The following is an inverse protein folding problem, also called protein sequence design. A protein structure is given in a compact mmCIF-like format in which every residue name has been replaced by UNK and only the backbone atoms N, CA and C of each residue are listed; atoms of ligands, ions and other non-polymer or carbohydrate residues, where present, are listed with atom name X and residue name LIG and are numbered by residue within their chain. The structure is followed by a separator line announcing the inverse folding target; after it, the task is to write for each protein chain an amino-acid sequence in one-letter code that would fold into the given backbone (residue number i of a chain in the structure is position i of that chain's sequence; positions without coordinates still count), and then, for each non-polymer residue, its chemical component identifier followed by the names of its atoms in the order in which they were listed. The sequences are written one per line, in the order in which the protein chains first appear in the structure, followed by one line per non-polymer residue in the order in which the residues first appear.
data_IF_453356989300
#
_entry.id   IF_453356989300
#
_cell.length_a   1.000
_cell.length_b   1.000
_cell.length_c   1.000
_cell.angle_alpha   90.00
_cell.angle_beta   90.00
_cell.angle_gamma   90.00
#
_symmetry.space_group_name_H-M   'P 1'
#
loop_
_entity.id
_entity.type
_entity.pdbx_description
1 polymer ?
#
# COMPACT_ATOMS: atom_id res chain seq x y z
N UNK A 1 20.72 21.31 -8.97
CA UNK A 1 19.23 20.76 -9.05
C UNK A 1 18.41 21.33 -10.11
N UNK A 2 17.77 20.21 -11.22
CA UNK A 2 17.24 21.39 -11.90
C UNK A 2 16.33 20.03 -12.08
N UNK A 3 14.84 20.67 -11.27
CA UNK A 3 13.44 20.21 -11.70
C UNK A 3 12.86 19.55 -12.84
N UNK A 4 13.05 18.12 -12.94
CA UNK A 4 12.62 17.30 -14.19
C UNK A 4 11.28 17.75 -14.48
N UNK A 5 10.95 19.28 -15.14
CA UNK A 5 9.71 19.68 -15.56
C UNK A 5 9.04 18.79 -16.20
N UNK A 6 9.43 17.93 -17.15
CA UNK A 6 8.90 17.10 -18.26
C UNK A 6 8.06 15.56 -17.44
N UNK A 7 9.01 15.35 -16.18
CA UNK A 7 7.96 14.14 -15.24
C UNK A 7 7.21 14.91 -14.06
N UNK A 8 7.42 16.50 -13.68
CA UNK A 8 6.92 16.81 -12.65
C UNK A 8 5.28 16.59 -12.62
N UNK A 9 5.00 16.00 -11.80
CA UNK A 9 3.28 15.77 -12.39
C UNK A 9 2.20 16.26 -10.64
N UNK A 10 2.55 17.55 -10.41
CA UNK A 10 2.24 18.00 -9.26
C UNK A 10 0.79 18.13 -8.91
N UNK A 11 -0.17 18.31 -9.44
CA UNK A 11 -1.66 18.01 -10.07
C UNK A 11 -2.20 16.83 -10.05
N UNK A 12 -1.09 15.55 -10.99
CA UNK A 12 -1.94 14.54 -10.77
C UNK A 12 -1.83 13.59 -9.36
N UNK A 13 -0.26 14.39 -8.91
CA UNK A 13 0.13 13.13 -7.48
C UNK A 13 -0.93 14.14 -6.30
N UNK A 14 -1.19 15.32 -6.40
CA UNK A 14 -2.25 15.69 -5.04
C UNK A 14 -3.75 14.96 -5.72
N UNK A 15 -4.30 15.19 -6.96
CA UNK A 15 -5.92 14.54 -7.23
C UNK A 15 -5.50 13.28 -6.48
N UNK A 16 -4.80 12.45 -6.88
CA UNK A 16 -4.59 11.00 -6.67
C UNK A 16 -4.54 10.47 -5.11
N UNK A 17 -3.57 11.48 -4.24
CA UNK A 17 -3.62 11.61 -2.77
C UNK A 17 -4.79 11.95 -2.23
N UNK A 18 -5.22 13.06 -2.82
CA UNK A 18 -6.70 13.41 -2.00
C UNK A 18 -7.60 12.27 -2.58
N UNK A 19 -8.06 11.53 -3.48
CA UNK A 19 -8.79 10.63 -3.31
C UNK A 19 -8.44 9.06 -2.77
N UNK A 20 -6.65 9.25 -2.30
CA UNK A 20 -6.51 7.86 -0.93
C UNK A 20 -7.29 8.30 0.34
N UNK A 21 -6.96 10.22 0.25
CA UNK A 21 -7.08 9.70 1.47
C UNK A 21 -8.75 10.35 1.91
N UNK A 22 -9.50 10.76 1.18
CA UNK A 22 -10.93 10.54 1.05
C UNK A 22 -11.46 8.75 0.98
N UNK A 23 -11.08 8.10 -0.07
CA UNK A 23 -11.61 6.91 0.45
C UNK A 23 -11.28 6.43 1.65
N UNK A 24 -9.93 6.66 2.43
CA UNK A 24 -9.60 5.79 3.61
C UNK A 24 -10.38 6.85 4.71
N UNK A 25 -10.86 7.75 4.75
CA UNK A 25 -11.98 8.46 5.26
C UNK A 25 -13.01 8.18 5.72
N UNK A 26 -13.69 8.07 4.30
CA UNK A 26 -15.05 7.59 4.31
C UNK A 26 -15.30 6.06 4.84
N UNK A 27 -14.07 5.08 4.67
CA UNK A 27 -13.86 4.20 5.24
C UNK A 27 -13.83 3.94 6.48
N UNK A 28 -13.13 5.02 7.07
CA UNK A 28 -13.12 4.87 8.53
C UNK A 28 -14.32 5.90 9.61
N UNK A 29 -15.04 6.42 8.69
CA UNK A 29 -16.04 7.07 9.27
C UNK A 29 -17.29 6.03 9.17
N UNK A 30 -17.23 5.73 8.13
CA UNK A 30 -18.78 4.77 7.96
C UNK A 30 -18.37 3.07 8.46
N UNK A 31 -16.91 2.62 8.75
CA UNK A 31 -16.76 1.46 9.80
C UNK A 31 -16.20 1.66 11.09
N UNK A 32 -15.80 2.97 11.10
CA UNK A 32 -15.60 3.35 12.80
C UNK A 32 -14.01 2.35 13.04
N UNK A 33 -13.44 2.37 11.76
CA UNK A 33 -11.98 1.19 11.51
C UNK A 33 -11.11 1.89 10.66
N UNK A 34 -9.90 1.79 10.87
CA UNK A 34 -8.65 2.40 9.96
C UNK A 34 -8.64 1.30 8.93
N UNK A 35 -7.97 2.07 7.88
CA UNK A 35 -7.98 1.93 6.39
C UNK A 35 -6.37 1.11 6.42
N UNK A 36 -6.11 -0.13 6.98
CA UNK A 36 -4.98 -1.08 6.89
C UNK A 36 -5.19 -2.43 6.35
N UNK A 37 -4.89 -2.56 4.50
CA UNK A 37 -4.79 -3.67 3.69
C UNK A 37 -5.08 -4.89 4.57
N UNK A 38 -3.81 -5.32 5.23
CA UNK A 38 -3.29 -6.40 5.61
C UNK A 38 -4.00 -6.79 6.58
N UNK A 39 -4.99 -5.84 7.08
CA UNK A 39 -5.76 -5.92 8.24
C UNK A 39 -7.07 -6.21 8.16
N UNK A 40 -7.33 -5.54 6.84
CA UNK A 40 -8.89 -5.96 5.89
C UNK A 40 -9.06 -7.42 5.21
N UNK A 41 -7.83 -8.03 4.53
CA UNK A 41 -7.46 -9.34 4.36
C UNK A 41 -7.43 -10.19 5.20
N UNK A 42 -6.87 -9.78 6.33
CA UNK A 42 -7.05 -10.80 7.81
C UNK A 42 -8.52 -10.92 8.24
N UNK A 43 -9.03 -9.65 8.49
CA UNK A 43 -10.40 -9.97 8.89
C UNK A 43 -11.69 -10.45 8.26
N UNK A 44 -11.16 -10.55 6.32
CA UNK A 44 -12.08 -11.15 5.78
C UNK A 44 -11.90 -12.82 5.65
N UNK A 45 -10.71 -13.41 5.90
CA UNK A 45 -10.49 -14.51 6.06
C UNK A 45 -10.89 -15.01 7.54
N UNK A 46 -10.88 -13.83 8.46
CA UNK A 46 -11.45 -14.87 9.68
C UNK A 46 -12.72 -15.21 9.44
N UNK A 47 -13.43 -16.37 9.92
CA UNK A 47 -14.77 -16.81 9.77
C UNK A 47 -15.72 -15.80 11.45
N UNK A 48 -17.05 -15.45 10.75
CA UNK A 48 -17.52 -14.49 12.09
C UNK A 48 -17.04 -13.47 12.10
N UNK A 49 -16.22 -12.22 11.70
CA UNK A 49 -16.21 -11.11 11.94
C UNK A 49 -17.08 -9.99 11.88
N UNK A 50 -17.46 -9.50 12.27
CA UNK A 50 -18.51 -8.41 12.01
C UNK A 50 -17.82 -7.08 10.67
N UNK A 51 -19.13 -6.79 9.78
CA UNK A 51 -18.89 -5.96 8.98
C UNK A 51 -17.92 -6.74 8.26
N UNK A 52 -17.87 -8.02 7.45
CA UNK A 52 -17.26 -8.68 6.15
C UNK A 52 -17.24 -7.93 5.16
N UNK A 53 -18.66 -7.66 4.53
CA UNK A 53 -19.25 -7.41 3.64
C UNK A 53 -18.18 -5.74 3.20
N UNK A 54 -18.46 -5.01 3.96
CA UNK A 54 -17.83 -3.54 4.16
C UNK A 54 -16.46 -3.62 4.05
N UNK A 55 -15.98 -4.43 4.21
CA UNK A 55 -14.03 -5.09 4.36
C UNK A 55 -14.02 -5.23 2.86
N UNK A 56 -14.65 -6.54 2.38
CA UNK A 56 -14.74 -7.14 0.88
C UNK A 56 -14.98 -6.01 -0.24
N UNK A 57 -16.12 -4.99 0.06
CA UNK A 57 -16.47 -4.10 -1.03
C UNK A 57 -15.06 -2.89 -0.74
N UNK A 58 -14.45 -2.81 -0.21
CA UNK A 58 -13.30 -1.95 -0.14
C UNK A 58 -12.11 -2.67 -0.63
N UNK A 59 -11.82 -4.15 -0.29
CA UNK A 59 -10.75 -4.73 -1.34
C UNK A 59 -11.51 -4.87 -2.84
N UNK A 60 -12.61 -4.89 -3.01
CA UNK A 60 -13.11 -5.49 -4.38
C UNK A 60 -12.38 -3.88 -5.32
N UNK A 61 -13.33 -2.81 -4.45
CA UNK A 61 -13.37 -1.29 -5.01
C UNK A 61 -11.61 -1.12 -5.47
N UNK A 62 -10.42 -1.71 -4.43
CA UNK A 62 -9.08 -1.52 -4.43
C UNK A 62 -8.78 -2.23 -5.68
N UNK A 63 -9.24 -3.34 -5.75
CA UNK A 63 -8.76 -4.54 -7.65
C UNK A 63 -9.48 -4.13 -9.02
N UNK A 64 -10.58 -3.46 -8.08
CA UNK A 64 -11.22 -2.94 -9.85
C UNK A 64 -11.00 -1.24 -10.19
N UNK A 65 -11.13 -0.63 -9.18
CA UNK A 65 -10.50 0.72 -9.55
C UNK A 65 -9.41 0.40 -10.87
N UNK A 66 -8.32 0.02 -11.12
CA UNK A 66 -7.43 -0.02 -11.97
C UNK A 66 -7.88 -0.64 -13.32
N UNK A 67 -8.87 -1.39 -12.97
CA UNK A 67 -9.32 -1.91 -14.20
C UNK A 67 -10.15 -1.35 -14.72
N UNK A 68 -11.06 -0.33 -14.27
CA UNK A 68 -11.94 1.21 -14.55
C UNK A 68 -10.99 1.94 -15.19
N UNK A 69 -9.86 2.21 -14.16
CA UNK A 69 -9.41 3.37 -15.24
C UNK A 69 -8.50 2.68 -16.46
N UNK A 70 -8.61 1.84 -16.90
CA UNK A 70 -8.15 0.99 -17.96
C UNK A 70 -8.88 1.62 -19.22
N UNK A 71 -10.45 2.02 -19.57
CA UNK A 71 -11.05 2.41 -20.09
C UNK A 71 -10.70 3.88 -20.64
N UNK A 72 -9.91 4.91 -19.56
CA UNK A 72 -9.76 5.90 -19.69
C UNK A 72 -8.03 6.47 -20.42
N UNK A 73 -7.03 5.15 -19.81
CA UNK A 73 -5.77 5.63 -20.26
C UNK A 73 -4.82 3.62 -20.29
N UNK A 74 -4.02 3.99 -20.87
CA UNK A 74 -3.35 2.46 -21.29
C UNK A 74 -2.36 2.18 -19.68
N UNK A 75 -2.52 1.36 -19.33
CA UNK A 75 -2.30 0.58 -18.43
C UNK A 75 -0.29 0.23 -18.64
N UNK A 76 0.23 0.68 -17.61
CA UNK A 76 2.00 0.08 -17.66
C UNK A 76 1.74 -1.35 -17.84
N UNK A 77 2.66 -1.27 -18.57
CA UNK A 77 3.48 -2.98 -18.81
C UNK A 77 3.70 -3.48 -17.16
N UNK A 78 3.72 -4.61 -16.64
CA UNK A 78 3.82 -5.07 -15.55
C UNK A 78 5.49 -6.17 -15.86
N UNK A 79 6.25 -5.85 -15.75
CA UNK A 79 7.30 -6.02 -15.78
C UNK A 79 7.92 -6.63 -14.17
N UNK A 80 8.07 -8.20 -14.54
CA UNK A 80 8.85 -8.65 -12.74
C UNK A 80 10.23 -9.02 -13.50
N UNK A 81 11.15 -8.28 -12.49
CA UNK A 81 12.66 -9.01 -12.68
C UNK A 81 12.96 -10.25 -12.11
N UNK A 82 12.14 -9.93 -10.44
CA UNK A 82 13.18 -10.84 -9.46
C UNK A 82 12.62 -12.57 -10.19
N UNK A 83 11.75 -12.97 -10.88
CA UNK A 83 10.91 -14.36 -11.58
C UNK A 83 9.98 -14.68 -10.15
N UNK A 84 9.45 -15.82 -10.45
CA UNK A 84 7.98 -16.38 -9.61
C UNK A 84 8.74 -16.70 -8.10
N UNK A 85 10.26 -17.09 -7.89
CA UNK A 85 10.37 -17.22 -6.70
C UNK A 85 10.30 -16.26 -5.84
N UNK A 86 11.53 -14.79 -6.31
CA UNK A 86 11.81 -14.05 -5.93
C UNK A 86 10.34 -13.24 -5.33
N UNK A 87 9.39 -13.21 -6.17
CA UNK A 87 7.62 -12.86 -5.92
C UNK A 87 6.94 -13.48 -4.43
N UNK A 88 7.31 -15.18 -4.49
CA UNK A 88 6.59 -15.85 -3.26
C UNK A 88 7.09 -15.57 -2.34
N UNK A 89 9.13 -15.59 -2.18
CA UNK A 89 9.44 -14.99 -0.99
C UNK A 89 9.13 -13.10 -0.59
N UNK A 90 9.01 -12.55 -1.49
CA UNK A 90 8.88 -11.02 -1.30
C UNK A 90 7.62 -11.18 -0.24
N UNK A 91 6.52 -12.06 -1.16
CA UNK A 91 5.18 -11.81 -1.11
C UNK A 91 5.36 -12.27 0.87
N UNK A 92 5.42 -13.86 1.11
CA UNK A 92 5.86 -14.45 2.74
C UNK A 92 6.83 -13.07 3.37
N UNK A 93 7.47 -12.33 2.80
CA UNK A 93 8.27 -11.94 4.11
C UNK A 93 7.78 -10.40 4.61
N UNK A 94 6.75 -10.22 3.50
CA UNK A 94 5.98 -8.78 3.32
C UNK A 94 4.74 -9.73 4.60
N UNK A 95 4.24 -10.34 4.14
CA UNK A 95 3.21 -11.19 5.00
C UNK A 95 3.33 -11.22 6.16
N UNK A 96 4.35 -11.90 7.00
CA UNK A 96 5.37 -11.98 8.10
C UNK A 96 5.47 -10.76 8.78
N UNK A 97 6.22 -9.88 7.65
CA UNK A 97 6.74 -8.12 8.36
C UNK A 97 5.46 -7.78 8.46
N UNK A 98 4.34 -7.70 7.90
CA UNK A 98 2.96 -7.09 8.23
C UNK A 98 2.39 -7.16 9.19
N UNK A 99 2.02 -8.71 9.76
CA UNK A 99 1.71 -9.14 10.88
C UNK A 99 2.29 -8.75 12.41
N UNK A 100 4.14 -8.89 11.90
CA UNK A 100 4.76 -8.81 13.51
C UNK A 100 4.84 -6.73 13.63
N UNK A 101 4.47 -6.05 12.62
CA UNK A 101 4.37 -4.32 12.77
C UNK A 101 2.93 -4.30 12.70
N UNK A 102 1.97 -5.32 13.17
CA UNK A 102 0.64 -5.41 13.28
C UNK A 102 -0.17 -4.13 12.41
N UNK A 103 0.17 -3.93 11.02
CA UNK A 103 0.39 -3.31 10.06
C UNK A 103 0.55 -3.45 8.65
N UNK A 104 0.04 -2.65 7.97
CA UNK A 104 1.40 -2.04 6.93
C UNK A 104 1.03 -0.94 6.37
N UNK A 105 1.83 -0.46 5.30
CA UNK A 105 1.84 0.85 4.84
C UNK A 105 0.81 1.82 4.33
N UNK A 106 -0.51 1.19 4.39
CA UNK A 106 -1.61 1.98 3.81
C UNK A 106 -1.91 2.23 5.76
N UNK A 107 -2.09 1.20 6.09
CA UNK A 107 -2.12 1.54 7.70
C UNK A 107 -1.45 2.69 8.53
N UNK A 108 -0.35 2.41 8.94
CA UNK A 108 1.05 2.66 9.30
C UNK A 108 1.22 4.41 8.42
N UNK A 109 0.80 4.33 7.39
CA UNK A 109 1.54 5.36 6.22
C UNK A 109 0.70 6.27 6.34
N UNK A 110 -0.23 5.90 5.74
CA UNK A 110 -1.81 6.78 5.21
C UNK A 110 -2.37 7.41 6.11
N UNK A 111 -3.06 6.23 6.67
CA UNK A 111 -3.55 6.95 8.26
C UNK A 111 -3.22 7.00 9.85
N UNK A 112 -2.13 6.34 9.50
CA UNK A 112 -1.28 6.58 10.86
C UNK A 112 -0.63 7.62 11.40
N UNK A 113 0.21 7.81 10.20
CA UNK A 113 0.73 9.52 10.09
C UNK A 113 -0.17 10.92 10.51
N UNK A 114 -1.36 10.57 9.75
CA UNK A 114 -2.07 11.26 9.94
C UNK A 114 -2.66 11.85 11.50
N UNK A 115 -2.54 10.47 11.76
CA UNK A 115 -3.31 10.71 13.45
C UNK A 115 -1.61 10.66 14.26
N UNK A 116 -1.21 11.28 13.90
CA UNK A 116 0.67 12.05 14.45
C UNK A 116 0.37 10.38 15.40
N UNK A 117 0.70 8.99 14.93
CA UNK A 117 1.26 8.53 15.83
C UNK A 117 2.45 8.11 15.97
N UNK A 118 3.16 8.22 17.28
CA UNK A 118 4.49 7.51 16.83
C UNK A 118 4.75 6.57 16.60
N UNK A 119 3.93 5.74 16.67
CA UNK A 119 4.51 3.89 16.99
C UNK A 119 4.12 3.82 15.28
N UNK A 120 3.31 4.72 14.57
CA UNK A 120 2.90 4.82 13.03
C UNK A 120 4.37 5.18 12.29
N UNK A 121 4.57 6.38 12.86
CA UNK A 121 5.91 7.00 12.46
C UNK A 121 7.14 5.98 12.38
N UNK A 122 7.40 5.20 13.62
CA UNK A 122 8.46 4.47 13.65
C UNK A 122 8.42 3.30 12.25
N UNK A 123 7.16 2.97 12.66
CA UNK A 123 6.70 1.72 11.76
C UNK A 123 6.97 2.14 9.74
N UNK A 124 7.00 3.32 9.38
CA UNK A 124 7.12 3.55 8.66
C UNK A 124 8.23 3.87 8.12
N UNK A 125 9.31 3.98 8.84
CA UNK A 125 10.61 4.49 8.54
C UNK A 125 11.70 3.30 8.80
N UNK A 126 11.10 2.66 9.67
CA UNK A 126 11.89 1.05 9.55
C UNK A 126 11.10 0.29 7.74
N UNK A 127 10.03 0.73 7.52
CA UNK A 127 9.47 -0.10 6.08
C UNK A 127 10.71 0.55 5.24
N UNK A 128 10.01 1.84 5.19
CA UNK A 128 11.56 2.60 4.05
C UNK A 128 12.27 2.51 3.85
N UNK A 129 13.56 2.12 5.37
CA UNK A 129 14.69 1.24 5.53
C UNK A 129 14.88 0.68 5.03
N UNK A 130 14.25 -0.28 5.29
CA UNK A 130 14.40 -1.72 4.74
C UNK A 130 13.92 -2.21 3.24
N UNK A 131 13.21 -0.90 3.03
CA UNK A 131 13.49 -0.93 1.32
C UNK A 131 14.35 -0.39 0.86
N UNK A 132 14.98 0.74 1.33
CA UNK A 132 16.33 1.00 0.60
C UNK A 132 17.39 0.38 0.74
N UNK A 133 17.44 -0.60 2.30
CA UNK A 133 18.40 -1.32 2.01
C UNK A 133 18.82 -2.69 1.27
N UNK A 134 16.74 -3.15 1.22
CA UNK A 134 16.78 -3.88 -0.22
C UNK A 134 17.10 -3.85 -1.48
N UNK A 135 16.54 -2.71 -1.86
CA UNK A 135 17.03 -2.24 -3.29
C UNK A 135 18.63 -1.58 -3.34
N UNK A 136 19.40 -1.34 -2.57
CA UNK A 136 20.76 -1.42 -2.56
C UNK A 136 21.56 -2.70 -2.59
N UNK A 137 20.84 -3.46 -1.67
CA UNK A 137 21.57 -5.08 -1.97
C UNK A 137 21.40 -5.87 -3.09
N UNK A 138 20.32 -5.56 -3.53
CA UNK A 138 20.08 -6.11 -4.73
C UNK A 138 21.15 -5.40 -6.19
N UNK A 139 20.45 -4.48 -5.90
CA UNK A 139 20.90 -3.76 -7.13
C UNK A 139 22.49 -3.18 -7.04
N UNK A 140 23.33 -2.96 -6.52
CA UNK A 140 24.19 -2.76 -6.27
C UNK A 140 25.55 -3.79 -5.59
N UNK A 141 25.43 -4.56 -4.89
CA UNK A 141 25.52 -5.49 -4.19
C UNK A 141 25.56 -7.15 -4.92
N UNK A 142 24.64 -7.31 -5.70
CA UNK A 142 24.21 -8.74 -6.00
C UNK A 142 24.12 -8.60 -7.33
N UNK A 143 24.32 -7.49 -8.30
CA UNK A 143 24.35 -6.76 -9.09
C UNK A 143 22.87 -6.81 -10.20
N UNK A 144 22.26 -7.48 -9.56
CA UNK A 144 20.73 -7.49 -10.27
C UNK A 144 20.36 -6.30 -11.49
#
# INVERSE_FOLDING_TARGET
MIVDWINFTPWSSLAGGALIGLAASLFAVGNGRIAGISGLIGSVLQRGGEGVSEKALFLLGLLVAPLLWGLFAVLPLIEFQSGWLGLILAGVLVGVGTRYGSGCTSGHGVCGLSRLSPRSMAATLCFMFSGFVTVFVLRHLLGG
#
